data_IF_065718075622
#
_entry.id   IF_065718075622
#
_cell.length_a   1.000
_cell.length_b   1.000
_cell.length_c   1.000
_cell.angle_alpha   90.00
_cell.angle_beta   90.00
_cell.angle_gamma   90.00
#
_symmetry.space_group_name_H-M   'P 1'
#
loop_
_entity.id
_entity.type
_entity.pdbx_description
1 polymer ?
#
# COMPACT_ATOMS: atom_id res chain seq x y z
N UNK A 1 18.62 13.59 -9.73
CA UNK A 1 19.00 14.76 -8.58
C UNK A 1 17.37 15.84 -8.31
N UNK A 2 17.26 16.78 -9.20
CA UNK A 2 16.30 17.29 -9.50
C UNK A 2 14.89 17.11 -9.08
N UNK A 3 14.47 16.18 -9.16
CA UNK A 3 13.05 15.53 -9.47
C UNK A 3 13.20 15.30 -7.76
N UNK A 4 14.09 14.30 -7.29
CA UNK A 4 13.86 13.83 -6.32
C UNK A 4 14.01 14.93 -4.73
N UNK A 5 15.50 15.90 -5.25
CA UNK A 5 15.32 16.76 -4.12
C UNK A 5 14.07 17.95 -4.18
N UNK A 6 13.35 18.28 -5.27
CA UNK A 6 11.76 18.40 -5.14
C UNK A 6 10.90 17.70 -4.28
N UNK A 7 10.91 16.21 -4.68
CA UNK A 7 9.96 15.89 -3.74
C UNK A 7 10.20 16.18 -2.12
N UNK A 8 11.71 15.94 -1.87
CA UNK A 8 11.83 15.91 -0.13
C UNK A 8 11.53 17.34 -0.03
N UNK A 9 11.38 18.47 -0.62
CA UNK A 9 11.21 19.61 -0.10
C UNK A 9 9.42 19.71 0.24
N UNK A 10 9.38 19.35 -0.98
CA UNK A 10 7.48 19.25 -0.56
C UNK A 10 6.72 18.35 0.21
N UNK A 11 7.60 17.05 0.43
CA UNK A 11 7.06 16.41 1.37
C UNK A 11 7.23 16.79 3.00
N UNK A 12 8.50 17.52 2.71
CA UNK A 12 8.75 18.05 3.70
C UNK A 12 7.63 19.38 4.66
N UNK A 13 7.24 20.30 3.89
CA UNK A 13 6.38 21.14 3.41
C UNK A 13 4.91 20.50 3.77
N UNK A 14 4.13 19.23 3.39
CA UNK A 14 2.94 19.05 3.45
C UNK A 14 3.23 18.30 5.11
N UNK A 15 4.52 17.69 5.47
CA UNK A 15 4.24 17.37 6.77
C UNK A 15 4.58 18.32 7.57
N UNK A 16 4.97 19.13 7.72
CA UNK A 16 5.21 20.26 8.56
C UNK A 16 3.46 20.72 8.40
N UNK A 17 2.81 21.12 7.79
CA UNK A 17 1.70 21.40 7.50
C UNK A 17 0.62 20.85 7.85
N UNK A 18 0.44 19.50 7.71
CA UNK A 18 -0.06 18.43 8.35
C UNK A 18 0.07 18.16 9.80
N UNK A 19 0.94 18.48 10.16
CA UNK A 19 1.61 18.11 12.07
C UNK A 19 0.68 18.42 13.03
N UNK A 20 0.37 20.11 12.71
CA UNK A 20 -0.88 20.08 14.00
C UNK A 20 -2.11 19.90 13.94
N UNK A 21 -2.59 19.03 12.28
CA UNK A 21 -3.70 18.27 12.70
C UNK A 21 -3.95 17.31 13.03
N UNK A 22 -2.54 16.45 13.22
CA UNK A 22 -2.01 15.53 13.59
C UNK A 22 -2.15 14.57 11.81
N UNK A 23 -2.48 15.02 10.90
CA UNK A 23 -2.07 14.34 9.83
C UNK A 23 -0.71 13.41 9.33
N UNK A 24 -0.68 12.20 8.89
CA UNK A 24 0.20 11.23 8.04
C UNK A 24 0.12 11.68 6.69
N UNK A 25 1.52 12.34 6.22
CA UNK A 25 1.46 11.91 4.88
C UNK A 25 1.27 10.78 4.53
N UNK A 26 1.60 10.14 3.28
CA UNK A 26 1.51 8.70 2.78
C UNK A 26 2.21 9.00 1.45
N UNK A 27 3.20 8.26 1.41
CA UNK A 27 3.63 8.05 -0.01
C UNK A 27 3.95 6.75 -1.10
N UNK A 28 3.38 6.66 -2.15
CA UNK A 28 2.72 5.23 -2.95
C UNK A 28 3.96 4.86 -3.69
N UNK A 29 4.65 3.91 -3.94
CA UNK A 29 5.44 3.53 -5.15
C UNK A 29 4.37 2.93 -6.15
N UNK A 30 4.04 3.34 -7.08
CA UNK A 30 3.40 3.31 -8.24
C UNK A 30 4.07 2.16 -9.23
N UNK A 31 3.38 0.78 -9.79
CA UNK A 31 3.99 0.38 -10.53
C UNK A 31 3.81 0.83 -12.51
N UNK A 32 4.62 0.53 -13.16
CA UNK A 32 5.55 1.25 -14.39
C UNK A 32 4.59 0.43 -15.45
N UNK A 33 3.33 -0.22 -15.12
CA UNK A 33 2.33 -0.44 -16.00
C UNK A 33 1.42 0.70 -16.03
N UNK A 34 0.83 0.64 -14.67
CA UNK A 34 -0.56 1.64 -14.42
C UNK A 34 0.39 3.36 -14.55
N UNK A 35 1.45 3.58 -14.13
CA UNK A 35 1.73 4.80 -14.31
C UNK A 35 3.24 5.07 -14.87
N UNK A 36 3.52 4.54 -16.18
CA UNK A 36 5.45 4.31 -16.85
C UNK A 36 5.86 5.69 -16.61
N UNK A 37 5.60 6.69 -16.19
CA UNK A 37 6.59 8.19 -15.66
C UNK A 37 6.45 8.82 -14.27
N UNK A 38 5.80 7.94 -13.24
CA UNK A 38 5.83 8.10 -12.05
C UNK A 38 7.02 7.98 -11.20
N UNK A 39 7.16 9.28 -10.59
CA UNK A 39 8.64 9.14 -10.04
C UNK A 39 8.90 7.75 -9.04
N UNK A 40 8.36 7.61 -7.89
CA UNK A 40 8.37 6.51 -6.45
C UNK A 40 7.57 5.28 -7.42
N UNK A 41 8.76 4.88 -7.24
CA UNK A 41 8.02 3.14 -8.34
C UNK A 41 8.45 1.78 -7.33
N UNK A 42 9.59 2.17 -6.48
CA UNK A 42 9.65 0.67 -4.96
C UNK A 42 9.43 1.10 -4.09
N UNK A 43 9.33 -0.09 -2.93
CA UNK A 43 9.43 0.03 -1.65
C UNK A 43 10.64 0.46 -1.45
N UNK A 44 11.81 0.00 -1.41
CA UNK A 44 13.43 0.78 -1.20
C UNK A 44 13.88 2.28 -1.15
N UNK A 45 13.32 2.65 -2.61
CA UNK A 45 13.02 4.23 -2.82
C UNK A 45 12.52 4.75 -2.20
N UNK A 46 11.20 4.72 -1.37
CA UNK A 46 9.96 5.24 -0.29
C UNK A 46 10.52 5.04 1.10
N UNK A 47 11.24 3.70 1.25
CA UNK A 47 12.18 3.64 2.31
C UNK A 47 13.11 4.61 2.69
N UNK A 48 13.92 4.68 1.65
CA UNK A 48 15.15 5.80 1.53
C UNK A 48 14.35 7.14 1.82
N UNK A 49 13.42 7.38 1.26
CA UNK A 49 12.99 9.25 1.51
C UNK A 49 12.36 9.40 3.02
N UNK A 50 11.49 8.16 3.37
CA UNK A 50 11.39 8.56 4.85
C UNK A 50 12.63 8.20 5.80
N UNK A 51 13.43 7.79 5.38
CA UNK A 51 14.51 7.59 6.52
C UNK A 51 15.37 9.01 6.34
N UNK A 52 15.65 9.33 4.95
CA UNK A 52 15.98 10.53 4.58
C UNK A 52 15.19 12.36 5.09
N UNK A 53 14.38 12.03 5.40
CA UNK A 53 13.32 13.12 5.64
C UNK A 53 13.44 13.02 7.42
N UNK A 54 13.41 11.70 7.85
CA UNK A 54 13.66 11.51 9.38
C UNK A 54 12.28 12.03 9.76
N UNK A 55 11.09 12.76 9.31
CA UNK A 55 9.62 13.18 9.97
C UNK A 55 8.93 12.02 9.95
N UNK A 56 8.13 11.75 11.67
CA UNK A 56 7.23 11.26 12.09
C UNK A 56 5.75 10.60 11.01
N UNK A 57 5.54 11.56 10.67
CA UNK A 57 4.20 12.06 9.87
C UNK A 57 4.69 11.46 8.33
N UNK A 58 5.37 11.41 8.01
CA UNK A 58 5.48 10.31 6.83
C UNK A 58 5.64 9.42 6.78
N UNK A 59 4.93 8.32 6.12
CA UNK A 59 4.68 6.69 5.90
C UNK A 59 4.61 6.30 4.62
N UNK A 60 5.06 4.86 4.70
CA UNK A 60 4.50 4.44 3.18
C UNK A 60 3.09 3.99 3.36
N UNK A 61 2.91 4.53 2.07
CA UNK A 61 1.34 3.33 1.55
C UNK A 61 1.85 2.21 0.91
N UNK A 62 1.32 0.96 1.61
CA UNK A 62 2.08 -0.16 0.82
C UNK A 62 0.77 -0.82 0.05
N UNK A 63 0.74 -0.49 -1.42
CA UNK A 63 -0.60 -1.00 -1.76
C UNK A 63 0.37 -2.22 -2.49
N UNK A 64 -0.16 -4.01 -2.25
CA UNK A 64 -0.18 -5.09 -2.26
C UNK A 64 0.21 -4.98 -3.42
N UNK A 65 -0.74 -4.76 -4.47
CA UNK A 65 -1.16 -4.44 -5.98
C UNK A 65 0.22 -4.07 -6.69
N UNK A 66 0.68 -2.71 -6.61
CA UNK A 66 1.77 -2.16 -6.72
C UNK A 66 3.09 -2.88 -6.59
N UNK A 67 3.54 -3.52 -5.06
CA UNK A 67 4.56 -3.89 -4.75
C UNK A 67 4.42 -5.70 -5.87
N UNK A 68 3.42 -6.09 -5.89
CA UNK A 68 3.57 -7.64 -6.56
C UNK A 68 3.77 -7.11 -7.88
N UNK A 69 3.05 -6.26 -8.00
CA UNK A 69 3.49 -6.29 -10.13
C UNK A 69 4.88 -5.44 -9.84
N UNK A 70 5.72 -4.87 -9.21
CA UNK A 70 6.94 -4.20 -9.39
C UNK A 70 7.83 -5.11 -8.87
N UNK A 71 7.79 -5.67 -7.61
CA UNK A 71 9.09 -6.10 -6.85
C UNK A 71 8.92 -7.64 -6.64
N UNK A 72 7.30 -8.60 -6.53
CA UNK A 72 6.99 -9.63 -6.19
C UNK A 72 7.66 -9.68 -4.45
N UNK A 73 7.01 -10.66 -4.05
CA UNK A 73 7.63 -11.56 -2.50
C UNK A 73 6.96 -10.41 -1.65
N UNK A 74 5.36 -9.92 -1.75
CA UNK A 74 5.00 -8.90 -1.13
C UNK A 74 4.88 -9.38 0.47
N UNK A 75 4.68 -10.45 0.84
CA UNK A 75 4.42 -10.47 2.26
C UNK A 75 5.75 -10.49 2.90
N UNK A 76 7.07 -10.89 2.18
CA UNK A 76 8.00 -11.03 3.18
C UNK A 76 8.29 -8.99 3.41
N UNK A 77 8.32 -8.25 2.04
CA UNK A 77 8.15 -6.99 2.24
C UNK A 77 7.15 -6.71 2.94
N UNK A 78 5.90 -6.78 3.00
CA UNK A 78 5.62 -6.31 4.00
C UNK A 78 5.51 -6.09 5.65
N UNK A 79 6.30 -7.35 5.68
CA UNK A 79 6.91 -8.02 6.93
C UNK A 79 8.01 -6.91 7.39
N UNK A 80 8.79 -6.48 6.47
CA UNK A 80 10.40 -5.86 6.59
C UNK A 80 10.00 -4.32 7.01
N UNK A 81 9.31 -3.68 6.20
CA UNK A 81 8.46 -2.63 6.51
C UNK A 81 7.59 -2.01 6.72
N UNK A 82 7.22 -3.22 8.12
CA UNK A 82 5.91 -2.79 8.81
C UNK A 82 5.72 -1.37 9.55
N UNK A 83 7.41 -1.21 10.01
CA UNK A 83 7.51 -0.08 11.15
C UNK A 83 7.12 1.19 10.22
N UNK A 84 7.26 1.19 8.94
CA UNK A 84 6.89 2.78 8.04
C UNK A 84 5.83 2.39 7.60
N UNK A 85 5.00 1.33 7.39
CA UNK A 85 3.99 1.86 7.06
C UNK A 85 2.47 2.86 7.67
N UNK A 86 2.24 3.38 6.62
CA UNK A 86 0.68 4.21 7.27
C UNK A 86 -0.20 3.35 7.13
N UNK A 87 -0.71 2.94 5.80
CA UNK A 87 -1.49 2.35 5.73
C UNK A 87 -1.25 1.01 4.55
N UNK A 88 -2.18 -0.35 4.38
CA UNK A 88 -2.33 -0.94 3.59
C UNK A 88 -3.31 -0.97 2.81
N UNK A 89 -3.12 -0.84 1.32
CA UNK A 89 -3.99 -1.67 0.16
C UNK A 89 -3.89 -2.61 -0.56
N UNK A 90 -5.04 -2.79 -1.20
CA UNK A 90 -4.79 -4.02 -2.00
C UNK A 90 -5.48 -4.16 -2.88
N UNK A 91 -5.56 -4.82 -3.84
CA UNK A 91 -6.56 -5.60 -5.09
C UNK A 91 -5.32 -6.61 -5.93
N UNK A 92 -6.44 -7.39 -6.23
CA UNK A 92 -5.70 -8.77 -7.51
C UNK A 92 -4.95 -8.16 -8.39
N UNK A 93 -3.83 -9.22 -8.76
CA UNK A 93 -2.92 -9.08 -9.31
C UNK A 93 -3.34 -10.47 -10.47
N UNK A 94 -3.31 -9.58 -11.92
CA UNK A 94 -2.88 -8.77 -12.30
C UNK A 94 -3.70 -7.54 -12.85
N UNK A 95 -4.57 -7.95 -12.85
CA UNK A 95 -5.78 -7.60 -13.68
C UNK A 95 -6.46 -5.78 -12.65
N UNK A 96 -5.78 -5.64 -11.56
CA UNK A 96 -6.59 -4.82 -10.38
C UNK A 96 -8.25 -5.11 -9.74
N UNK A 97 -8.55 -6.13 -10.25
CA UNK A 97 -9.86 -6.39 -9.36
C UNK A 97 -10.13 -6.63 -8.04
N UNK A 98 -11.40 -7.31 -7.80
CA UNK A 98 -11.29 -8.08 -6.43
C UNK A 98 -10.36 -9.12 -5.94
N UNK A 99 -10.26 -8.79 -4.37
CA UNK A 99 -9.21 -9.61 -4.28
C UNK A 99 -9.60 -11.22 -3.97
N UNK A 100 -10.43 -11.73 -4.71
CA UNK A 100 -10.88 -13.15 -4.76
C UNK A 100 -9.85 -13.85 -5.95
N UNK A 101 -9.54 -13.55 -6.46
CA UNK A 101 -8.62 -13.97 -7.44
C UNK A 101 -7.49 -13.56 -7.91
N UNK A 102 -6.82 -14.33 -8.47
CA UNK A 102 -5.23 -13.67 -9.30
C UNK A 102 -3.81 -14.48 -8.78
N UNK A 103 -2.69 -13.59 -8.31
CA UNK A 103 -1.69 -14.27 -7.82
C UNK A 103 -1.13 -14.51 -6.20
N UNK A 104 -2.00 -13.11 -5.58
CA UNK A 104 -1.80 -13.25 -4.26
C UNK A 104 -3.22 -14.08 -3.66
N UNK A 105 -2.81 -15.01 -2.69
CA UNK A 105 -3.64 -15.61 -1.64
C UNK A 105 -4.14 -14.18 -0.48
N UNK A 106 -5.37 -14.01 -0.51
CA UNK A 106 -5.48 -12.76 -0.14
C UNK A 106 -5.89 -13.46 1.59
N UNK A 107 -7.06 -13.77 1.49
CA UNK A 107 -7.25 -14.74 3.15
C UNK A 107 -6.06 -14.63 3.78
N UNK A 108 -4.40 -15.75 3.36
CA UNK A 108 -3.65 -15.49 3.98
C UNK A 108 -2.64 -14.80 4.15
N UNK A 109 -3.13 -13.68 3.67
CA UNK A 109 -2.26 -11.98 3.73
C UNK A 109 -2.95 -11.55 4.64
N UNK A 110 -4.22 -11.55 4.67
CA UNK A 110 -4.99 -10.81 5.41
C UNK A 110 -4.65 -11.22 6.91
N UNK A 111 -4.58 -12.96 7.18
CA UNK A 111 -4.19 -13.38 8.37
C UNK A 111 -2.36 -13.64 9.06
N UNK A 112 -1.67 -13.11 7.81
CA UNK A 112 -0.28 -12.61 8.31
C UNK A 112 -0.38 -11.35 8.76
N UNK A 113 -1.27 -10.35 8.37
CA UNK A 113 -1.47 -8.80 8.36
C UNK A 113 -1.62 -8.86 9.83
N UNK A 114 -2.81 -9.44 10.19
CA UNK A 114 -3.40 -9.40 11.52
C UNK A 114 -2.42 -9.93 12.73
N UNK A 115 -1.71 -11.50 12.39
CA UNK A 115 -0.51 -11.67 13.10
C UNK A 115 0.75 -11.35 13.10
N UNK A 116 1.08 -10.01 12.58
CA UNK A 116 1.72 -9.11 12.55
C UNK A 116 1.72 -7.69 13.41
N UNK A 117 0.11 -7.82 14.15
CA UNK A 117 -0.23 -6.94 14.96
C UNK A 117 -0.84 -5.68 14.08
N UNK A 118 -1.30 -5.49 13.02
CA UNK A 118 -1.65 -4.21 12.17
C UNK A 118 -3.20 -4.46 12.70
N UNK A 119 -3.92 -3.39 13.54
CA UNK A 119 -4.89 -3.34 13.85
C UNK A 119 -6.16 -1.99 13.24
N UNK A 120 -5.31 -1.58 12.11
CA UNK A 120 -5.78 -0.42 11.49
C UNK A 120 -6.52 -1.07 10.09
N UNK A 121 -7.35 -0.05 9.87
CA UNK A 121 -8.27 -0.33 8.24
C UNK A 121 -7.48 -1.41 7.41
N UNK A 122 -8.22 -1.64 6.59
CA UNK A 122 -6.91 -2.18 4.97
C UNK A 122 -8.17 -1.28 4.26
N UNK A 123 -7.47 -1.00 3.05
CA UNK A 123 -8.24 -0.12 1.63
C UNK A 123 -7.90 -1.21 0.92
N UNK A 124 -9.61 -1.58 0.16
CA UNK A 124 -9.42 -2.17 -1.48
C UNK A 124 -9.57 -1.27 -2.01
N UNK A 125 -8.63 -1.48 -2.77
CA UNK A 125 -8.35 -0.07 -4.08
C UNK A 125 -8.10 -1.30 -5.27
N UNK A 126 -9.98 -1.55 -6.07
CA UNK A 126 -9.83 -2.33 -6.81
C UNK A 126 -10.75 -2.13 -8.29
N UNK A 127 -10.30 -2.00 -9.46
CA UNK A 127 -11.58 -1.85 -10.03
C UNK A 127 -12.64 -3.09 -10.88
N UNK A 128 -13.81 -2.83 -10.33
CA UNK A 128 -14.84 -3.60 -10.06
C UNK A 128 -15.17 -3.89 -11.73
N UNK A 129 -15.51 -5.19 -11.84
CA UNK A 129 -15.67 -5.67 -13.02
C UNK A 129 -17.42 -5.09 -13.72
N UNK A 130 -18.30 -4.06 -13.36
CA UNK A 130 -19.88 -4.00 -13.61
C UNK A 130 -19.99 -3.10 -12.01
N UNK A 131 -21.05 -3.28 -11.12
CA UNK A 131 -21.58 -2.58 -9.82
C UNK A 131 -20.75 -2.87 -8.89
N UNK A 132 -20.88 -1.68 -8.31
CA UNK A 132 -19.52 -2.41 -7.12
C UNK A 132 -20.03 -2.95 -6.44
N UNK A 133 -21.04 -2.49 -5.77
CA UNK A 133 -22.14 -3.55 -4.84
C UNK A 133 -22.27 -4.63 -4.95
N UNK A 134 -22.22 -5.30 -6.15
CA UNK A 134 -22.06 -6.77 -6.78
C UNK A 134 -20.83 -7.44 -6.41
N UNK A 135 -19.69 -6.33 -6.73
CA UNK A 135 -18.17 -6.85 -6.28
C UNK A 135 -17.15 -6.60 -5.18
N UNK A 136 -18.35 -6.97 -3.99
CA UNK A 136 -17.91 -7.16 -2.56
C UNK A 136 -18.31 -8.18 -2.17
N UNK A 137 -18.94 -8.59 -2.88
CA UNK A 137 -18.96 -10.42 -2.22
C UNK A 137 -17.50 -11.25 -1.52
N UNK A 138 -16.61 -10.93 -2.22
CA UNK A 138 -15.43 -11.29 -1.27
C UNK A 138 -15.35 -11.21 0.40
N UNK A 139 -15.81 -9.79 0.68
CA UNK A 139 -15.59 -9.34 2.01
C UNK A 139 -16.46 -10.24 2.85
N UNK A 140 -17.12 -11.12 2.52
CA UNK A 140 -18.37 -12.13 2.94
C UNK A 140 -17.49 -13.20 3.89
N UNK A 141 -16.67 -13.70 2.64
CA UNK A 141 -15.35 -14.63 3.04
C UNK A 141 -14.86 -14.21 4.55
N UNK A 142 -14.30 -12.71 4.16
CA UNK A 142 -12.64 -12.28 4.46
C UNK A 142 -12.92 -12.24 6.08
N UNK A 143 -14.40 -11.89 6.10
CA UNK A 143 -15.43 -11.34 7.36
C UNK A 143 -15.77 -12.96 8.31
N UNK A 144 -16.01 -13.58 7.44
CA UNK A 144 -16.44 -14.95 8.54
C UNK A 144 -15.41 -15.46 9.35
N UNK A 145 -14.40 -15.73 9.03
CA UNK A 145 -13.35 -15.99 9.85
C UNK A 145 -13.02 -17.39 9.08
N UNK A 146 -14.17 -17.70 8.32
CA UNK A 146 -14.25 -19.19 7.69
C UNK A 146 -13.10 -19.76 6.21
N UNK A 147 -12.27 -19.71 6.86
CA UNK A 147 -11.02 -20.07 6.03
C UNK A 147 -10.80 -21.46 6.07
N UNK A 148 -11.56 -22.25 5.35
CA UNK A 148 -11.55 -24.18 5.62
C UNK A 148 -10.12 -24.12 5.15
#
# INVERSE_FOLDING_TARGET
PAAHDTFLENLSFAAENATPYGITILIEPLNRHDAPGYFLRTTGQARAIIEDLSLPNVKLMFDCYHVGRTEGDVTSRLRALLPIIGHIQFAAIPDRGPPDHGELDYPELFREIAALGWTRPLGAEYRPMGDTGASLGWMRGALSGDAT
#
